data_IF_696018730147
#
_entry.id   IF_696018730147
#
_cell.length_a   1.000
_cell.length_b   1.000
_cell.length_c   1.000
_cell.angle_alpha   90.00
_cell.angle_beta   90.00
_cell.angle_gamma   90.00
#
_symmetry.space_group_name_H-M   'P 1'
#
loop_
_entity.id
_entity.type
_entity.pdbx_description
1 polymer ?
#
# COMPACT_ATOMS: atom_id res chain seq x y z
N UNK A 1 -14.63 10.10 -10.78
CA UNK A 1 -13.72 10.09 -11.63
C UNK A 1 -12.46 9.84 -10.70
N UNK A 2 -12.23 8.45 -11.27
CA UNK A 2 -10.94 8.08 -10.36
C UNK A 2 -9.57 8.18 -11.23
N UNK A 3 -9.24 9.68 -11.44
CA UNK A 3 -8.05 9.84 -11.39
C UNK A 3 -6.81 9.01 -11.60
N UNK A 4 -5.95 8.91 -11.88
CA UNK A 4 -4.57 8.22 -11.47
C UNK A 4 -3.97 9.13 -10.62
N UNK A 5 -3.84 8.39 -9.43
CA UNK A 5 -3.10 9.00 -8.12
C UNK A 5 -1.58 8.15 -8.29
N UNK A 6 -1.11 8.68 -8.92
CA UNK A 6 0.72 8.26 -9.14
C UNK A 6 1.16 9.27 -7.89
N UNK A 7 2.39 8.39 -7.43
CA UNK A 7 2.91 9.26 -6.28
C UNK A 7 4.13 9.87 -7.11
N UNK A 8 4.52 11.73 -6.82
CA UNK A 8 5.47 12.22 -7.29
C UNK A 8 7.05 11.44 -6.84
N UNK A 9 6.89 10.75 -5.80
CA UNK A 9 8.47 10.16 -5.43
C UNK A 9 8.16 9.05 -4.78
N UNK A 10 8.90 7.92 -4.87
CA UNK A 10 8.32 7.06 -3.50
C UNK A 10 8.44 7.21 -1.54
N UNK A 11 7.51 7.13 -1.46
CA UNK A 11 7.09 8.04 -0.05
C UNK A 11 7.16 9.94 0.07
N UNK A 12 6.80 9.89 -1.31
CA UNK A 12 6.19 11.88 -1.11
C UNK A 12 4.70 12.06 -1.33
N UNK A 13 4.07 12.94 -1.82
CA UNK A 13 3.27 13.65 -1.68
C UNK A 13 2.48 12.66 -3.11
N UNK A 14 1.14 12.21 -3.40
CA UNK A 14 0.70 11.91 -4.56
C UNK A 14 0.28 13.00 -5.39
N UNK A 15 0.90 12.95 -6.71
CA UNK A 15 0.69 14.14 -7.93
C UNK A 15 -0.21 14.84 -7.79
N UNK A 16 -1.79 13.89 -7.60
CA UNK A 16 -3.09 14.50 -7.52
C UNK A 16 -3.56 15.03 -7.15
N UNK A 17 -3.31 14.64 -5.91
CA UNK A 17 -4.19 15.63 -4.70
C UNK A 17 -3.46 16.10 -3.57
N UNK A 18 -1.90 15.73 -3.79
CA UNK A 18 -1.30 16.46 -2.97
C UNK A 18 -0.77 15.63 -1.63
N UNK A 19 -2.07 14.68 -0.95
CA UNK A 19 -1.79 14.20 0.06
C UNK A 19 -0.77 13.19 -0.02
N UNK A 20 -0.27 12.59 1.31
CA UNK A 20 0.63 11.73 1.36
C UNK A 20 0.06 10.58 1.12
N UNK A 21 1.33 9.79 0.17
CA UNK A 21 0.94 8.19 -0.77
C UNK A 21 1.22 7.25 -0.16
N UNK A 22 0.29 6.14 -0.34
CA UNK A 22 -1.00 6.18 -0.90
C UNK A 22 -2.21 7.15 -0.19
N UNK A 23 -2.45 7.90 -1.06
CA UNK A 23 -3.97 8.83 -0.63
C UNK A 23 -5.03 7.61 -0.33
N UNK A 24 -5.77 8.61 -0.25
CA UNK A 24 -7.04 7.20 0.51
C UNK A 24 -7.71 6.90 -1.09
N UNK A 25 -7.76 8.16 -1.99
CA UNK A 25 -8.47 7.09 -3.29
C UNK A 25 -7.43 5.79 -3.98
N UNK A 26 -6.08 6.55 -3.69
CA UNK A 26 -5.13 5.32 -4.77
C UNK A 26 -5.16 3.93 -3.63
N UNK A 27 -5.37 4.12 -2.25
CA UNK A 27 -5.92 2.67 -1.04
C UNK A 27 -7.08 1.98 -1.87
N UNK A 28 -8.29 2.53 -2.42
CA UNK A 28 -9.46 2.33 -2.82
C UNK A 28 -8.84 1.75 -4.23
N UNK A 29 -8.47 1.80 -5.03
CA UNK A 29 -8.20 1.85 -6.42
C UNK A 29 -7.32 0.83 -6.24
N UNK A 30 -6.36 0.76 -5.57
CA UNK A 30 -5.44 -0.79 -5.37
C UNK A 30 -6.18 -1.90 -4.73
N UNK A 31 -7.07 -1.86 -3.79
CA UNK A 31 -8.15 -2.78 -3.05
C UNK A 31 -9.19 -3.13 -4.45
N UNK A 32 -9.02 -2.19 -5.60
CA UNK A 32 -10.36 -2.84 -6.85
C UNK A 32 -9.03 -3.28 -7.78
N UNK A 33 -8.05 -3.04 -7.76
CA UNK A 33 -6.74 -3.45 -8.84
C UNK A 33 -6.40 -4.80 -8.58
N UNK A 34 -6.38 -5.03 -7.38
CA UNK A 34 -5.54 -6.37 -6.39
C UNK A 34 -7.08 -7.14 -6.10
N UNK A 35 -7.95 -7.22 -6.64
CA UNK A 35 -9.04 -7.82 -6.03
C UNK A 35 -8.90 -9.53 -6.36
N UNK A 36 -8.95 -10.40 -5.46
CA UNK A 36 -8.67 -11.72 -5.25
C UNK A 36 -7.27 -11.80 -5.05
N UNK A 37 -5.95 -11.09 -5.23
CA UNK A 37 -4.86 -11.03 -5.37
C UNK A 37 -4.11 -10.33 -4.46
N UNK A 38 -4.34 -10.82 -3.14
CA UNK A 38 -3.91 -10.16 -2.12
C UNK A 38 -3.09 -10.00 -1.55
N UNK A 39 -2.03 -11.13 -1.63
CA UNK A 39 0.33 -11.46 -1.60
C UNK A 39 0.27 -10.42 -2.66
N UNK A 40 -0.24 -10.20 -4.03
CA UNK A 40 0.39 -9.45 -4.86
C UNK A 40 0.16 -7.69 -4.29
N UNK A 41 -1.25 -7.46 -3.99
CA UNK A 41 -1.29 -6.39 -3.54
C UNK A 41 -0.38 -5.38 -2.23
N UNK A 42 -0.06 -6.66 -1.37
CA UNK A 42 0.83 -6.62 -0.09
C UNK A 42 2.32 -6.52 -1.08
N UNK A 43 2.75 -7.10 -1.71
CA UNK A 43 3.79 -6.89 -2.14
C UNK A 43 4.12 -5.42 -3.32
N UNK A 44 3.43 -5.25 -3.82
CA UNK A 44 3.13 -3.98 -3.91
C UNK A 44 3.34 -2.66 -3.58
N UNK A 45 2.76 -3.02 -2.40
CA UNK A 45 2.65 -1.89 -1.18
C UNK A 45 3.73 -1.61 -0.60
N UNK A 46 4.41 -3.09 -0.01
CA UNK A 46 5.47 -3.27 0.66
C UNK A 46 6.52 -2.62 -0.24
N UNK A 47 6.91 -2.97 -1.36
CA UNK A 47 7.66 -2.22 -2.06
C UNK A 47 7.50 -0.52 -2.41
N UNK A 48 6.47 -0.17 -2.23
CA UNK A 48 6.53 1.34 -2.70
C UNK A 48 6.69 1.86 -0.87
N UNK A 49 6.83 0.88 -0.10
CA UNK A 49 7.23 1.33 1.49
C UNK A 49 8.28 1.35 1.83
N UNK A 50 9.31 0.11 1.32
CA UNK A 50 10.40 0.57 1.15
C UNK A 50 11.44 1.21 0.33
N UNK A 51 10.77 1.49 -0.92
CA UNK A 51 11.21 2.84 -1.51
C UNK A 51 10.87 4.04 -0.84
N UNK A 52 10.07 3.87 0.13
CA UNK A 52 9.69 5.42 0.71
C UNK A 52 10.39 5.65 1.63
N UNK A 53 11.02 4.66 2.46
CA UNK A 53 11.62 5.12 3.40
C UNK A 53 13.16 5.11 2.91
N UNK A 54 13.93 4.57 2.30
CA UNK A 54 15.03 4.72 1.48
C UNK A 54 14.81 6.18 0.63
N UNK A 55 14.05 6.85 0.22
CA UNK A 55 14.07 7.73 -0.43
C UNK A 55 13.65 9.01 0.00
N UNK A 56 13.36 8.79 1.76
CA UNK A 56 13.59 9.91 2.46
C UNK A 56 15.06 10.12 3.14
N UNK A 57 15.31 9.32 3.52
CA UNK A 57 16.99 9.04 3.85
C UNK A 57 17.75 9.65 2.74
N UNK A 58 18.02 9.10 1.88
CA UNK A 58 18.32 9.34 0.63
C UNK A 58 18.61 11.28 0.44
N UNK A 59 16.83 11.46 0.98
CA UNK A 59 17.23 13.08 0.70
C UNK A 59 17.08 13.83 2.13
N UNK A 60 17.35 13.26 3.28
CA UNK A 60 17.41 14.12 4.56
C UNK A 60 16.02 14.35 5.09
N UNK A 61 15.27 13.37 4.85
CA UNK A 61 13.87 14.06 5.05
C UNK A 61 13.10 13.46 6.59
N UNK A 62 12.96 13.80 7.68
CA UNK A 62 12.73 13.29 8.57
C UNK A 62 11.51 12.41 8.50
N UNK A 63 11.69 11.11 9.19
CA UNK A 63 10.74 10.12 9.07
C UNK A 63 9.34 10.77 8.82
N UNK A 64 8.49 9.38 8.10
CA UNK A 64 7.13 9.75 8.21
C UNK A 64 6.24 8.66 8.96
N UNK A 65 5.81 8.84 10.34
CA UNK A 65 5.52 8.20 11.73
C UNK A 65 4.59 7.19 10.78
N UNK A 66 3.63 7.93 9.65
CA UNK A 66 1.89 7.48 9.54
C UNK A 66 2.18 6.66 8.12
N UNK A 67 3.73 6.63 7.78
CA UNK A 67 3.98 5.94 6.12
C UNK A 67 3.97 4.43 6.25
N UNK A 68 3.84 3.58 7.38
CA UNK A 68 3.92 2.29 7.66
C UNK A 68 2.38 1.92 7.75
N UNK A 69 1.77 2.68 8.48
CA UNK A 69 0.16 2.51 8.77
C UNK A 69 -0.61 2.67 7.41
N UNK A 70 -0.12 3.44 6.40
CA UNK A 70 -1.06 3.95 5.25
C UNK A 70 -0.16 3.13 4.59
N UNK A 71 1.01 2.45 4.14
CA UNK A 71 0.90 1.12 3.13
C UNK A 71 0.57 -0.20 3.65
N UNK A 72 0.23 -0.47 4.88
CA UNK A 72 0.68 -1.43 5.59
C UNK A 72 -0.57 -1.71 6.64
N UNK A 73 -1.36 -1.12 7.27
CA UNK A 73 -2.16 -0.85 8.57
C UNK A 73 -3.35 -1.64 7.90
N UNK A 74 -3.54 -2.26 6.52
CA UNK A 74 -4.84 -3.37 6.32
C UNK A 74 -4.27 -4.10 5.55
N UNK A 75 -3.43 -5.07 5.73
CA UNK A 75 -2.87 -6.08 5.07
C UNK A 75 -3.85 -7.36 5.53
N UNK A 76 -4.50 -7.40 7.10
CA UNK A 76 -4.96 -8.17 7.72
C UNK A 76 -6.21 -8.34 7.15
N UNK A 77 -6.81 -7.86 6.21
CA UNK A 77 -8.05 -6.87 5.90
C UNK A 77 -7.83 -7.60 4.47
N UNK A 78 -6.73 -8.05 3.66
CA UNK A 78 -7.63 -8.56 2.61
C UNK A 78 -6.33 -9.83 2.31
N UNK A 79 -5.65 -10.10 3.25
CA UNK A 79 -4.87 -11.57 3.28
C UNK A 79 -6.06 -12.34 3.58
N UNK A 80 -6.35 -13.72 3.17
CA UNK A 80 -7.75 -14.48 3.42
C UNK A 80 -6.53 -15.34 4.91
N UNK A 81 -7.55 -15.56 6.22
CA UNK A 81 -7.32 -15.71 7.00
C UNK A 81 -6.84 -17.21 7.01
N UNK A 82 -5.39 -16.97 7.47
CA UNK A 82 -4.84 -18.14 7.31
C UNK A 82 -5.44 -19.40 8.46
N UNK A 83 -6.68 -20.13 8.49
CA UNK A 83 -7.39 -21.08 9.30
C UNK A 83 -8.56 -21.62 8.65
N UNK A 84 -8.57 -21.86 6.84
CA UNK A 84 -10.21 -22.36 6.74
C UNK A 84 -9.55 -22.76 5.37
N UNK A 85 -8.70 -23.39 5.46
CA UNK A 85 -8.61 -24.55 4.00
C UNK A 85 -8.21 -25.97 4.46
N UNK A 86 -9.39 -26.86 4.52
CA UNK A 86 -9.21 -28.31 4.72
C UNK A 86 -8.48 -29.08 5.22
N UNK A 87 -9.51 -29.09 6.58
CA UNK A 87 -9.60 -30.75 7.56
C UNK A 87 -11.16 -31.28 7.23
N UNK A 88 -11.44 -31.75 5.71
CA UNK A 88 -12.33 -32.00 5.44
C UNK A 88 -12.22 -32.68 3.68
N UNK A 89 -12.43 -34.32 3.21
CA UNK A 89 -12.95 -35.04 2.95
C UNK A 89 -11.64 -35.79 2.91
N UNK A 90 -12.23 -36.95 2.93
CA UNK A 90 -11.62 -38.78 3.19
C UNK A 90 -10.80 -39.26 4.00
#
# INVERSE_FOLDING_TARGET
MTGRHPPRYAGGPCLTCGEPWPCFERQVASLVEFAGRGDLLVAYLGDWYRLGVGERERRGLPPDPDMELRHLGWVDMVLPAQGEQRSGDA
#
